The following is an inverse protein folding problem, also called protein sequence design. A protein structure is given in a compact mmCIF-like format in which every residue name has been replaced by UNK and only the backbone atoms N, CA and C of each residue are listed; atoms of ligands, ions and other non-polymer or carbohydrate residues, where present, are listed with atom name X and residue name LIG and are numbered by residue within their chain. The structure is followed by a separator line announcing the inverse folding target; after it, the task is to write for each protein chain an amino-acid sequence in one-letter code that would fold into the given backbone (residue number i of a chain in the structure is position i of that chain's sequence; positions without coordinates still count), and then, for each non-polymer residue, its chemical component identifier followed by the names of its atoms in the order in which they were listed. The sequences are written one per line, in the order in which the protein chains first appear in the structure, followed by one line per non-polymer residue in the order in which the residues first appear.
data_IF_883527464952
#
_entry.id   IF_883527464952
#
_cell.length_a   1.000
_cell.length_b   1.000
_cell.length_c   1.000
_cell.angle_alpha   90.00
_cell.angle_beta   90.00
_cell.angle_gamma   90.00
#
_symmetry.space_group_name_H-M   'P 1'
#
loop_
_entity.id
_entity.type
_entity.pdbx_description
1 polymer ?
#
# COMPACT_ATOMS: atom_id res chain seq x y z
N UNK A 1 23.96 17.46 25.88
CA UNK A 1 23.73 17.41 24.72
C UNK A 1 22.64 16.09 23.86
N UNK A 2 21.80 16.73 23.19
CA UNK A 2 20.79 15.29 22.34
C UNK A 2 21.52 14.81 21.27
N UNK A 3 21.53 13.69 21.43
CA UNK A 3 22.32 13.09 20.08
C UNK A 3 21.35 13.52 18.70
N UNK A 4 22.32 13.73 18.26
CA UNK A 4 21.81 14.26 16.70
C UNK A 4 21.39 12.82 16.11
N UNK A 5 19.98 12.62 15.52
CA UNK A 5 20.16 11.40 14.91
C UNK A 5 19.62 11.34 13.50
N UNK A 6 20.41 10.53 13.11
CA UNK A 6 20.54 10.43 11.04
C UNK A 6 19.21 10.44 10.98
N UNK A 7 18.88 10.66 9.90
CA UNK A 7 17.21 10.96 8.99
C UNK A 7 16.62 9.37 8.81
N UNK A 8 15.61 9.06 9.47
CA UNK A 8 15.42 7.85 9.49
C UNK A 8 13.70 7.56 8.33
N UNK A 9 13.82 9.32 7.89
CA UNK A 9 12.54 9.09 6.48
C UNK A 9 13.16 9.74 5.37
N UNK A 10 12.81 9.06 4.19
CA UNK A 10 12.93 10.24 3.25
C UNK A 10 12.44 11.11 3.14
N UNK A 11 11.33 11.95 3.79
CA UNK A 11 11.70 13.38 3.73
C UNK A 11 12.64 14.06 4.63
N UNK A 12 13.12 13.21 5.27
CA UNK A 12 14.17 13.81 6.32
C UNK A 12 15.53 13.88 5.60
N UNK A 13 15.68 12.23 4.89
CA UNK A 13 16.63 12.48 4.13
C UNK A 13 17.10 13.65 3.10
N UNK A 14 15.56 13.67 2.33
CA UNK A 14 15.98 14.37 1.13
C UNK A 14 16.23 16.02 2.04
N UNK A 15 15.76 16.43 2.41
CA UNK A 15 15.74 17.28 3.51
C UNK A 15 17.17 17.65 3.78
N UNK A 16 18.06 16.92 4.41
CA UNK A 16 19.27 16.69 4.97
C UNK A 16 19.98 16.90 3.63
N UNK A 17 19.75 16.30 2.52
CA UNK A 17 20.46 16.40 1.22
C UNK A 17 20.54 17.71 0.73
N UNK A 18 19.64 18.33 0.82
CA UNK A 18 18.64 19.27 0.22
C UNK A 18 19.97 20.63 0.88
N UNK A 19 19.71 20.44 2.56
CA UNK A 19 20.65 21.27 3.14
C UNK A 19 22.38 21.45 3.18
N UNK A 20 22.99 20.07 2.96
CA UNK A 20 24.24 19.67 2.95
C UNK A 20 24.10 20.41 1.13
N UNK A 21 23.53 20.41 0.12
CA UNK A 21 24.07 20.91 -1.32
C UNK A 21 23.96 23.05 -1.02
N UNK A 22 22.71 22.59 -0.42
CA UNK A 22 22.81 24.83 0.51
C UNK A 22 24.63 24.90 0.88
N UNK A 23 24.73 24.62 1.75
CA UNK A 23 25.97 24.35 2.37
C UNK A 23 27.50 24.18 1.86
N UNK A 24 27.23 23.00 0.95
CA UNK A 24 28.28 23.17 -0.53
C UNK A 24 28.01 24.03 -1.44
N UNK A 25 27.34 25.46 -1.69
CA UNK A 25 27.29 26.23 -2.11
C UNK A 25 27.57 27.85 -1.74
N UNK A 26 27.49 27.83 -0.46
CA UNK A 26 27.86 28.75 -0.12
C UNK A 26 29.79 28.52 0.69
N UNK A 27 30.00 27.59 1.24
CA UNK A 27 31.36 27.06 1.86
C UNK A 27 32.43 26.93 0.72
N UNK A 28 33.70 27.01 1.26
CA UNK A 28 35.12 26.84 0.23
C UNK A 28 34.73 25.30 0.30
N UNK A 29 35.80 24.74 -0.30
CA UNK A 29 35.85 23.09 -0.67
C UNK A 29 36.81 22.90 1.18
N UNK A 30 37.37 23.53 1.40
CA UNK A 30 38.25 23.88 3.15
C UNK A 30 37.49 23.69 3.94
N UNK A 31 36.43 24.33 3.92
CA UNK A 31 35.06 24.59 5.11
C UNK A 31 34.27 23.61 5.36
N UNK A 32 34.38 22.67 4.05
CA UNK A 32 33.24 21.58 3.76
C UNK A 32 33.25 20.28 4.84
N UNK A 33 32.15 20.11 5.43
CA UNK A 33 32.74 19.07 6.24
C UNK A 33 32.53 17.62 5.21
N UNK A 34 32.47 17.66 4.27
CA UNK A 34 32.50 16.49 3.28
C UNK A 34 33.54 16.80 1.75
N UNK A 35 33.81 15.60 1.45
CA UNK A 35 34.68 16.21 -0.06
C UNK A 35 34.10 16.53 -1.16
N UNK A 36 34.62 17.10 -1.78
CA UNK A 36 34.12 18.18 -3.20
C UNK A 36 33.78 16.90 -4.31
N UNK A 37 34.38 15.64 -4.29
CA UNK A 37 34.21 14.77 -4.71
C UNK A 37 32.48 14.04 -4.76
N UNK A 38 32.18 14.01 -2.88
CA UNK A 38 30.77 13.91 -2.72
C UNK A 38 29.75 15.34 -2.93
N UNK A 39 30.37 16.69 -3.37
CA UNK A 39 29.54 17.28 -3.14
C UNK A 39 28.92 17.36 -5.06
N UNK A 40 29.86 17.19 -5.64
CA UNK A 40 29.38 16.67 -7.34
C UNK A 40 28.56 15.39 -7.41
N UNK A 41 29.02 14.70 -6.94
CA UNK A 41 27.75 13.07 -6.68
C UNK A 41 26.50 13.82 -6.27
N UNK A 42 25.97 14.32 -5.02
CA UNK A 42 25.15 14.90 -4.57
C UNK A 42 23.96 16.19 -5.47
N UNK A 43 24.82 16.83 -5.73
CA UNK A 43 24.34 17.93 -6.79
C UNK A 43 23.86 17.08 -8.03
N UNK A 44 24.26 15.93 -8.32
CA UNK A 44 23.81 14.83 -9.66
C UNK A 44 22.64 13.91 -9.52
N UNK A 45 22.66 13.69 -7.78
CA UNK A 45 21.39 12.80 -7.32
C UNK A 45 20.15 13.51 -7.17
N UNK A 46 20.53 14.63 -6.29
CA UNK A 46 19.26 15.72 -5.15
C UNK A 46 18.11 15.57 -6.48
N UNK A 47 18.57 16.19 -7.42
CA UNK A 47 17.19 16.07 -8.64
C UNK A 47 16.24 14.80 -8.91
N UNK A 48 17.02 13.57 -9.35
CA UNK A 48 16.58 12.34 -9.41
C UNK A 48 15.61 11.92 -8.00
N UNK A 49 16.61 12.07 -7.10
CA UNK A 49 15.89 11.56 -5.88
C UNK A 49 14.58 12.33 -4.99
N UNK A 50 14.71 13.73 -5.66
CA UNK A 50 13.28 14.80 -5.44
C UNK A 50 12.34 14.42 -6.05
N UNK A 51 12.52 13.76 -7.51
CA UNK A 51 11.84 13.44 -8.36
C UNK A 51 10.75 11.92 -8.14
N UNK A 52 11.27 11.48 -7.43
CA UNK A 52 11.36 9.77 -6.82
C UNK A 52 10.67 9.67 -6.06
N UNK A 53 10.82 10.97 -4.99
CA UNK A 53 9.98 10.79 -3.46
C UNK A 53 8.64 11.63 -4.03
N UNK A 54 8.37 12.39 -4.63
CA UNK A 54 7.53 13.06 -5.32
C UNK A 54 6.81 12.02 -5.92
N UNK A 55 7.47 11.13 -7.12
CA UNK A 55 6.24 10.63 -7.63
C UNK A 55 6.23 9.40 -6.73
N UNK A 56 6.47 9.17 -5.43
CA UNK A 56 6.21 7.65 -4.89
C UNK A 56 5.03 8.69 -4.11
N UNK A 57 5.11 9.84 -3.43
CA UNK A 57 4.06 10.52 -2.48
C UNK A 57 2.64 10.27 -3.47
N UNK A 58 3.04 10.49 -4.66
CA UNK A 58 1.42 10.62 -5.58
C UNK A 58 0.61 9.54 -5.75
N UNK A 59 1.85 8.28 -5.78
CA UNK A 59 0.95 7.03 -6.21
C UNK A 59 0.60 6.86 -5.33
N UNK A 60 1.52 6.53 -3.73
CA UNK A 60 0.84 6.32 -2.32
C UNK A 60 -0.34 6.92 -1.96
N UNK A 61 -0.61 8.41 -2.18
CA UNK A 61 -2.05 8.99 -2.08
C UNK A 61 -3.01 8.58 -3.29
N UNK A 62 -2.51 7.97 -4.55
CA UNK A 62 -3.48 7.94 -5.62
C UNK A 62 -4.36 6.47 -5.26
N UNK A 63 -3.09 5.54 -4.52
CA UNK A 63 -3.62 4.41 -4.47
C UNK A 63 -4.19 4.08 -3.16
N UNK A 64 -4.06 5.34 -1.84
CA UNK A 64 -4.83 5.18 -0.81
C UNK A 64 -6.09 5.62 -0.61
N UNK A 65 -6.45 6.72 -1.87
CA UNK A 65 -7.23 7.40 -1.47
C UNK A 65 -8.69 6.19 -2.76
N UNK A 66 -8.03 5.60 -3.93
CA UNK A 66 -8.50 4.41 -4.93
C UNK A 66 -8.92 3.47 -4.02
N UNK A 67 -7.86 2.74 -2.99
CA UNK A 67 -8.71 1.79 -2.23
C UNK A 67 -9.61 1.83 -1.25
N UNK A 68 -9.79 3.50 -0.60
CA UNK A 68 -11.16 4.23 -0.04
C UNK A 68 -12.27 4.24 -1.03
N UNK A 69 -11.96 4.79 -2.03
CA UNK A 69 -13.49 5.42 -2.99
C UNK A 69 -13.37 4.60 -3.86
N UNK A 70 -13.08 3.37 -4.31
CA UNK A 70 -13.35 2.66 -5.09
C UNK A 70 -13.37 1.20 -5.27
N UNK A 71 -12.28 0.96 -4.20
CA UNK A 71 -12.11 -0.39 -4.11
C UNK A 71 -12.52 -1.46 -3.22
N UNK A 72 -13.04 -0.88 -1.39
CA UNK A 72 -13.50 -1.28 -0.32
C UNK A 72 -14.91 -1.28 -1.03
N UNK A 73 -15.65 -0.41 -1.27
CA UNK A 73 -17.09 -0.58 -1.62
C UNK A 73 -17.42 -1.75 -2.53
N UNK A 74 -16.76 -1.78 -3.69
CA UNK A 74 -16.45 -2.88 -4.73
C UNK A 74 -16.63 -4.16 -3.80
N UNK A 75 -15.38 -4.61 -3.20
CA UNK A 75 -15.08 -5.83 -2.42
C UNK A 75 -16.56 -6.10 -1.20
N UNK A 76 -16.63 -5.18 -0.74
CA UNK A 76 -17.82 -4.84 0.42
C UNK A 76 -18.80 -5.17 -0.11
N UNK A 77 -19.42 -4.72 -1.29
CA UNK A 77 -20.43 -4.71 -2.46
C UNK A 77 -20.50 -6.71 -2.88
N UNK A 78 -19.56 -7.53 -3.92
CA UNK A 78 -19.02 -8.17 -3.56
C UNK A 78 -19.33 -9.65 -3.25
N UNK A 79 -18.55 -9.55 -1.19
CA UNK A 79 -18.87 -9.85 -0.37
C UNK A 79 -20.57 -10.34 0.19
N UNK A 80 -21.18 -9.14 0.32
CA UNK A 80 -22.94 -9.34 0.20
C UNK A 80 -23.32 -10.24 -0.88
N UNK A 81 -22.80 -9.86 -1.96
CA UNK A 81 -23.78 -10.72 -2.90
C UNK A 81 -23.27 -12.43 -3.06
N UNK A 82 -21.82 -12.98 -2.61
CA UNK A 82 -21.48 -13.98 -2.09
C UNK A 82 -22.18 -14.84 -1.57
N UNK A 83 -21.58 -14.02 -0.25
CA UNK A 83 -22.69 -14.15 0.92
C UNK A 83 -24.17 -14.95 0.91
N UNK A 84 -24.91 -14.07 0.24
CA UNK A 84 -26.35 -13.84 -0.81
C UNK A 84 -26.72 -15.11 -0.81
N UNK A 85 -25.69 -15.22 -1.92
CA UNK A 85 -25.83 -16.07 -2.75
C UNK A 85 -25.89 -17.69 -1.82
N UNK A 86 -24.82 -18.07 -1.04
CA UNK A 86 -24.25 -19.08 -0.01
C UNK A 86 -25.68 -19.47 0.72
N UNK A 87 -26.54 -18.19 1.28
CA UNK A 87 -27.40 -18.12 2.20
C UNK A 87 -28.82 -19.28 1.31
N UNK A 88 -29.45 -18.27 0.00
CA UNK A 88 -30.18 -18.82 -0.15
C UNK A 88 -29.92 -20.36 -0.92
N UNK A 89 -29.19 -20.39 -1.89
CA UNK A 89 -28.17 -22.03 -1.74
C UNK A 89 -28.53 -22.84 -0.84
N UNK A 90 -28.49 -22.57 0.32
CA UNK A 90 -28.66 -23.33 2.02
C UNK A 90 -30.12 -23.71 1.65
N UNK A 91 -30.71 -22.49 2.13
CA UNK A 91 -32.29 -22.02 1.92
C UNK A 91 -32.75 -23.24 1.00
N UNK A 92 -32.59 -22.73 -0.26
CA UNK A 92 -32.93 -24.00 -1.32
C UNK A 92 -32.96 -25.33 -0.69
N UNK A 93 -31.74 -26.35 -0.49
CA UNK A 93 -31.66 -27.21 -0.11
C UNK A 93 -32.40 -27.15 1.26
N UNK A 94 -32.20 -26.95 2.26
CA UNK A 94 -33.21 -27.10 3.36
C UNK A 94 -34.47 -27.03 3.45
N UNK A 95 -34.98 -26.87 2.02
CA UNK A 95 -36.48 -26.58 1.89
C UNK A 95 -36.47 -27.78 1.12
N UNK A 96 -35.63 -28.81 0.57
CA UNK A 96 -35.48 -29.61 -0.34
C UNK A 96 -35.68 -29.31 -2.38
N UNK A 97 -35.80 -27.88 -2.09
CA UNK A 97 -35.75 -27.82 -3.89
C UNK A 97 -34.78 -27.88 -4.39
N UNK A 98 -33.29 -27.99 -3.71
CA UNK A 98 -32.30 -28.52 -4.26
C UNK A 98 -31.47 -30.30 -3.15
N UNK A 99 -30.40 -30.65 -4.35
CA UNK A 99 -30.07 -31.57 -3.55
C UNK A 99 -29.03 -30.57 -3.11
N UNK A 100 -28.48 -31.90 -2.08
CA UNK A 100 -26.95 -31.00 -1.42
C UNK A 100 -25.42 -31.79 -1.63
N UNK A 101 -25.61 -32.09 -2.98
CA UNK A 101 -24.47 -32.17 -3.70
C UNK A 101 -24.26 -31.04 -4.43
N UNK A 102 -25.01 -29.89 -4.73
CA UNK A 102 -25.52 -28.60 -5.15
C UNK A 102 -23.95 -27.79 -4.11
N UNK A 103 -24.21 -28.12 -2.93
CA UNK A 103 -23.17 -27.70 -1.62
C UNK A 103 -21.60 -27.87 -1.93
N UNK A 104 -21.47 -28.98 -2.24
CA UNK A 104 -20.52 -30.18 -2.50
C UNK A 104 -19.89 -29.20 -4.14
N UNK A 105 -20.40 -29.20 -4.97
CA UNK A 105 -20.15 -27.92 -6.03
C UNK A 105 -19.22 -26.64 -5.68
N UNK A 106 -19.89 -26.21 -4.36
CA UNK A 106 -19.43 -24.87 -4.23
C UNK A 106 -17.93 -24.92 -3.23
N UNK A 107 -17.64 -26.17 -2.40
CA UNK A 107 -17.20 -26.69 -1.47
C UNK A 107 -17.90 -26.02 -0.29
N UNK A 108 -18.77 -26.08 -0.22
CA UNK A 108 -19.65 -26.10 1.37
C UNK A 108 -19.73 -26.88 1.62
N UNK A 109 -19.61 -26.40 3.19
CA UNK A 109 -20.21 -27.72 4.30
C UNK A 109 -21.90 -26.94 4.43
N UNK A 110 -22.70 -27.95 4.52
CA UNK A 110 -24.05 -28.07 4.94
C UNK A 110 -24.22 -26.87 6.52
N UNK A 111 -23.42 -27.22 7.49
CA UNK A 111 -23.24 -26.68 8.95
C UNK A 111 -22.52 -24.97 8.53
N UNK A 112 -22.07 -24.96 7.46
CA UNK A 112 -21.12 -23.42 7.64
C UNK A 112 -21.57 -22.52 6.56
N UNK A 113 -21.21 -21.26 6.46
CA UNK A 113 -20.92 -20.34 5.58
C UNK A 113 -19.80 -19.92 5.91
N UNK A 114 -18.86 -20.08 5.02
CA UNK A 114 -17.67 -19.41 4.42
C UNK A 114 -17.36 -18.03 5.07
N UNK A 115 -16.49 -17.64 6.16
CA UNK A 115 -16.10 -15.89 6.51
C UNK A 115 -15.36 -15.56 5.62
N UNK A 116 -15.23 -14.62 4.51
CA UNK A 116 -15.11 -13.52 3.27
C UNK A 116 -13.97 -13.05 4.43
N UNK A 117 -13.14 -13.09 5.05
CA UNK A 117 -12.44 -12.18 5.88
C UNK A 117 -11.31 -11.44 4.68
N UNK A 118 -10.53 -12.51 3.60
CA UNK A 118 -9.44 -11.98 2.83
C UNK A 118 -10.77 -11.93 1.56
N UNK A 119 -9.40 -11.37 0.91
CA UNK A 119 -9.99 -11.17 -1.01
C UNK A 119 -9.60 -12.27 -1.42
N UNK A 120 -8.16 -13.59 -1.07
CA UNK A 120 -8.51 -14.64 -1.80
C UNK A 120 -9.85 -16.35 -1.20
N UNK A 121 -10.43 -15.56 -0.79
CA UNK A 121 -11.40 -16.12 -0.37
C UNK A 121 -12.74 -15.47 -0.92
N UNK A 122 -12.71 -14.48 -1.98
CA UNK A 122 -13.69 -14.23 -2.63
C UNK A 122 -13.51 -14.98 -4.21
N UNK A 123 -12.22 -14.64 -4.29
CA UNK A 123 -12.00 -15.08 -5.90
C UNK A 123 -11.56 -16.74 -5.11
N UNK A 124 -12.74 -17.81 -5.67
CA UNK A 124 -12.63 -19.22 -5.54
C UNK A 124 -11.34 -19.56 -6.14
#
# INVERSE_FOLDING_TARGET
MSYRRLPNTDSARLKALQKACEKGLELSPIDLAYSQKTFNKLRLFLDNYEKAYIDYRSAYTAQVENNKTNYLPKLNKAKIYILHFFKVLKMSVERGDLSVDSLVFFDLKPNKIPALTSEDKIFF
#
